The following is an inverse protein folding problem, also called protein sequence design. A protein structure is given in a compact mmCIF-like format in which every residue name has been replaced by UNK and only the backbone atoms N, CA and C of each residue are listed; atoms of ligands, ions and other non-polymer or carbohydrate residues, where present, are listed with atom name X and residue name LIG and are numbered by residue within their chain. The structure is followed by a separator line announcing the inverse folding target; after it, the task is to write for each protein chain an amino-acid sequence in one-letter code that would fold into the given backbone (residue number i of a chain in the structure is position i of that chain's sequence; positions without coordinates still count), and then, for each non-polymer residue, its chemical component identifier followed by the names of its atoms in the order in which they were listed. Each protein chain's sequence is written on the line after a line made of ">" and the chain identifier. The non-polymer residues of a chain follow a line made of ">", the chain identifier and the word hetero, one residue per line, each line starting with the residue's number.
data_IF_195582159400
#
_entry.id   IF_195582159400
#
_cell.length_a   1.000
_cell.length_b   1.000
_cell.length_c   1.000
_cell.angle_alpha   90.00
_cell.angle_beta   90.00
_cell.angle_gamma   90.00
#
_symmetry.space_group_name_H-M   'P 1'
#
loop_
_entity.id
_entity.type
_entity.pdbx_description
1 polymer ?
#
# COMPACT_ATOMS: atom_id res chain seq x y z
N UNK A 1 -4.89 -34.49 -5.35
CA UNK A 1 -3.34 -33.75 -6.17
C UNK A 1 -3.20 -32.59 -5.09
N UNK A 2 -1.79 -32.62 -4.09
CA UNK A 2 -1.64 -31.44 -3.85
C UNK A 2 -1.40 -30.10 -4.61
N UNK A 3 -2.35 -29.27 -4.19
CA UNK A 3 -2.65 -27.64 -4.47
C UNK A 3 -1.04 -27.28 -4.12
N UNK A 4 -0.41 -26.17 -5.42
CA UNK A 4 0.91 -25.56 -4.88
C UNK A 4 0.21 -24.12 -5.53
N UNK A 5 1.61 -23.29 -5.51
CA UNK A 5 1.45 -21.95 -6.04
C UNK A 5 1.20 -21.76 -7.72
N UNK A 6 2.26 -22.89 -8.27
CA UNK A 6 2.06 -22.79 -9.77
C UNK A 6 0.54 -23.38 -10.15
N UNK A 7 0.11 -24.06 -9.31
CA UNK A 7 -1.32 -24.79 -10.13
C UNK A 7 -2.48 -23.58 -9.81
N UNK A 8 -1.85 -22.57 -8.97
CA UNK A 8 -3.01 -21.26 -8.71
C UNK A 8 -2.43 -20.25 -9.87
N UNK A 9 -0.95 -19.65 -10.15
CA UNK A 9 -0.66 -19.16 -11.06
C UNK A 9 -1.13 -19.54 -12.35
N UNK A 10 -1.48 -20.87 -12.71
CA UNK A 10 -2.06 -21.51 -14.28
C UNK A 10 -3.17 -21.51 -14.17
N UNK A 11 -4.01 -21.64 -12.99
CA UNK A 11 -5.31 -21.80 -12.96
C UNK A 11 -5.80 -19.81 -13.79
N UNK A 12 -4.94 -19.07 -12.89
CA UNK A 12 -5.06 -17.34 -13.10
C UNK A 12 -4.87 -17.52 -14.75
N UNK A 13 -3.92 -17.32 -14.85
CA UNK A 13 -3.47 -17.42 -16.31
C UNK A 13 -4.36 -17.57 -17.28
N UNK A 14 -5.10 -19.07 -17.26
CA UNK A 14 -5.62 -19.92 -18.22
C UNK A 14 -7.20 -19.01 -18.16
N UNK A 15 -8.01 -18.54 -16.96
CA UNK A 15 -9.10 -18.34 -16.31
C UNK A 15 -9.25 -16.97 -16.27
N UNK A 16 -8.31 -15.61 -16.26
CA UNK A 16 -8.53 -14.73 -15.84
C UNK A 16 -8.78 -14.34 -14.51
N UNK A 17 -8.81 -15.78 -13.73
CA UNK A 17 -9.44 -15.77 -12.07
C UNK A 17 -9.03 -17.18 -11.67
N UNK A 18 -8.92 -16.70 -9.95
CA UNK A 18 -8.56 -18.32 -9.44
C UNK A 18 -10.06 -18.72 -8.75
N UNK A 19 -10.07 -20.24 -8.56
CA UNK A 19 -11.07 -20.49 -7.99
C UNK A 19 -11.70 -20.79 -6.49
N UNK A 20 -12.73 -21.19 -6.22
CA UNK A 20 -12.88 -20.79 -4.55
C UNK A 20 -11.92 -22.00 -3.48
N UNK A 21 -11.29 -23.03 -4.54
CA UNK A 21 -10.63 -23.66 -3.51
C UNK A 21 -8.87 -23.36 -3.84
N UNK A 22 -8.61 -22.44 -4.83
CA UNK A 22 -7.05 -22.08 -4.60
C UNK A 22 -7.38 -20.67 -3.82
N UNK A 23 -8.69 -20.13 -3.51
CA UNK A 23 -8.78 -18.97 -2.92
C UNK A 23 -8.39 -19.40 -1.63
N UNK A 24 -9.44 -20.65 -1.24
CA UNK A 24 -9.47 -21.19 0.52
C UNK A 24 -8.00 -21.68 0.58
N UNK A 25 -7.24 -22.05 -0.29
CA UNK A 25 -5.46 -22.67 -0.16
C UNK A 25 -4.68 -21.31 0.68
N UNK A 26 -4.86 -20.42 -0.47
CA UNK A 26 -4.07 -18.66 0.18
C UNK A 26 -4.82 -18.58 1.51
N UNK A 27 -6.14 -18.56 1.14
CA UNK A 27 -6.40 -18.00 2.86
C UNK A 27 -6.06 -18.80 3.95
N UNK A 28 -5.45 -20.08 3.81
CA UNK A 28 -5.24 -21.46 5.37
C UNK A 28 -3.26 -20.64 5.00
N UNK A 29 -2.86 -20.54 3.98
CA UNK A 29 -1.36 -20.07 3.90
C UNK A 29 -0.99 -18.69 4.13
N UNK A 30 -1.81 -17.56 4.14
CA UNK A 30 -1.80 -16.64 4.88
C UNK A 30 -1.64 -16.58 6.19
N UNK A 31 -3.00 -17.48 6.93
CA UNK A 31 -3.40 -17.50 8.42
C UNK A 31 -2.21 -18.39 9.08
N UNK A 32 -0.82 -18.81 8.24
CA UNK A 32 -0.38 -20.56 8.40
C UNK A 32 1.20 -20.00 8.57
N UNK A 33 1.86 -20.82 7.59
CA UNK A 33 3.34 -20.88 8.14
C UNK A 33 4.35 -20.10 6.85
N UNK A 34 3.20 -19.63 5.55
CA UNK A 34 4.04 -19.22 4.32
C UNK A 34 3.50 -17.83 4.38
N UNK A 35 3.00 -16.94 5.30
CA UNK A 35 2.09 -15.51 4.77
C UNK A 35 3.03 -14.87 3.43
N UNK A 36 3.99 -14.70 4.09
CA UNK A 36 4.72 -14.11 2.76
C UNK A 36 4.09 -14.26 1.26
N UNK A 37 4.53 -15.41 0.78
CA UNK A 37 4.38 -16.12 -0.39
C UNK A 37 2.83 -15.91 -0.68
N UNK A 38 2.21 -16.49 0.21
CA UNK A 38 -0.04 -16.41 -0.14
C UNK A 38 0.25 -15.56 -0.74
N UNK A 39 0.48 -14.25 0.11
CA UNK A 39 -0.09 -12.26 0.20
C UNK A 39 0.37 -12.25 -1.20
N UNK A 40 1.86 -12.74 -1.63
CA UNK A 40 2.02 -12.12 -3.38
C UNK A 40 1.31 -12.87 -4.00
N UNK A 41 1.35 -14.10 -3.90
CA UNK A 41 0.43 -14.93 -5.05
C UNK A 41 -1.41 -14.23 -4.90
N UNK A 42 -1.95 -14.52 -4.21
CA UNK A 42 -2.97 -13.90 -3.62
C UNK A 42 -3.24 -12.44 -4.63
N UNK A 43 -2.14 -11.62 -4.30
CA UNK A 43 -2.32 -10.30 -5.08
C UNK A 43 -2.30 -9.79 -6.34
N UNK A 44 -1.64 -10.80 -6.86
CA UNK A 44 -0.92 -11.23 -8.70
C UNK A 44 -1.82 -11.58 -9.04
N UNK A 45 -2.77 -12.96 -8.35
CA UNK A 45 -4.09 -13.52 -8.55
C UNK A 45 -5.19 -12.16 -8.68
N UNK A 46 -5.25 -11.19 -8.42
CA UNK A 46 -6.10 -10.24 -7.93
C UNK A 46 -7.58 -11.31 -7.30
N UNK A 47 -6.80 -12.12 -6.27
CA UNK A 47 -8.11 -12.61 -5.65
C UNK A 47 -8.59 -11.75 -3.77
N UNK A 48 -8.78 -10.41 -4.07
CA UNK A 48 -9.39 -9.66 -3.61
C UNK A 48 -10.21 -10.15 -2.29
N UNK A 49 -10.71 -11.23 -2.04
CA UNK A 49 -11.38 -11.69 -0.86
C UNK A 49 -10.68 -12.07 -0.05
N UNK A 50 -9.42 -12.31 0.29
CA UNK A 50 -8.47 -12.55 1.23
C UNK A 50 -7.92 -11.58 1.67
N UNK A 51 -8.39 -10.47 1.37
CA UNK A 51 -7.95 -8.90 2.37
C UNK A 51 -8.18 -8.87 3.93
N UNK A 52 -9.39 -9.46 4.14
CA UNK A 52 -9.49 -10.15 5.41
C UNK A 52 -8.59 -10.80 6.28
N UNK A 53 -8.04 -11.65 5.55
CA UNK A 53 -7.14 -12.36 6.44
C UNK A 53 -5.04 -12.25 6.29
N UNK A 54 -4.92 -11.09 5.17
CA UNK A 54 -4.23 -10.29 4.76
C UNK A 54 -4.10 -9.12 5.60
N UNK A 55 -5.23 -8.68 6.37
CA UNK A 55 -5.04 -7.54 7.37
C UNK A 55 -4.84 -8.52 8.30
N UNK A 56 -5.00 -9.31 9.19
CA UNK A 56 -4.33 -10.02 10.27
C UNK A 56 -2.70 -10.03 10.46
N UNK A 57 -2.37 -9.81 9.51
CA UNK A 57 -1.18 -10.07 9.26
C UNK A 57 -0.09 -8.69 9.15
N UNK A 58 -0.47 -7.52 9.18
CA UNK A 58 -0.36 -6.61 9.84
C UNK A 58 0.34 -6.61 11.08
N UNK A 59 0.15 -6.87 11.92
CA UNK A 59 0.96 -6.80 12.80
C UNK A 59 2.21 -8.35 13.06
N UNK A 60 2.49 -8.86 12.11
CA UNK A 60 3.17 -10.02 11.52
C UNK A 60 4.95 -9.23 12.41
N UNK A 61 5.43 -10.12 13.22
CA UNK A 61 6.44 -10.02 13.36
C UNK A 61 7.52 -10.55 12.45
N UNK A 62 6.64 -10.82 11.59
CA UNK A 62 8.28 -10.80 9.64
C UNK A 62 7.87 -9.09 9.56
N UNK A 63 8.96 -8.15 9.14
CA UNK A 63 9.09 -7.21 8.20
C UNK A 63 8.82 -7.30 6.59
N UNK A 64 9.10 -8.63 6.66
CA UNK A 64 8.63 -8.71 4.85
C UNK A 64 6.51 -8.90 4.76
N UNK A 65 6.59 -9.57 5.96
CA UNK A 65 5.34 -9.90 5.75
C UNK A 65 4.23 -8.69 6.58
N UNK A 66 4.80 -7.66 7.18
CA UNK A 66 3.98 -6.40 6.65
C UNK A 66 4.00 -5.60 5.64
N UNK A 67 5.25 -4.95 5.35
CA UNK A 67 5.23 -4.41 4.10
C UNK A 67 4.09 -5.47 2.96
N UNK A 68 5.01 -6.66 2.40
CA UNK A 68 3.90 -7.16 1.92
C UNK A 68 2.08 -7.04 1.64
N UNK A 69 1.75 -6.76 3.24
CA UNK A 69 0.21 -6.85 3.44
C UNK A 69 0.00 -5.39 3.28
N UNK A 70 0.67 -4.59 3.70
CA UNK A 70 0.34 -3.28 3.35
C UNK A 70 0.23 -2.78 2.04
N UNK A 71 1.41 -3.22 1.52
CA UNK A 71 1.38 -3.18 -0.20
C UNK A 71 0.09 -3.85 -0.90
N UNK A 72 -0.28 -4.86 -0.80
CA UNK A 72 -1.29 -5.84 -0.73
C UNK A 72 -2.79 -4.60 -1.32
N UNK A 73 -2.83 -4.49 0.81
CA UNK A 73 -4.28 -3.86 0.63
C UNK A 73 -4.34 -2.84 0.34
N UNK A 74 -3.29 -1.82 0.58
CA UNK A 74 -3.58 -0.26 0.27
C UNK A 74 -3.17 0.24 -1.36
N UNK A 75 -1.78 -0.56 -1.72
CA UNK A 75 -1.70 0.04 -3.65
C UNK A 75 -2.31 -1.01 -4.06
N UNK A 76 -2.05 -2.08 -4.26
CA UNK A 76 -2.60 -2.74 -5.12
C UNK A 76 -4.13 -3.63 -5.13
N UNK A 77 -4.56 -3.90 -3.99
CA UNK A 77 -6.12 -3.28 -4.10
C UNK A 77 -6.95 -2.70 -4.12
N UNK A 78 -6.49 -1.25 -3.10
CA UNK A 78 -6.97 -0.04 -3.17
C UNK A 78 -8.04 0.07 -1.95
N UNK A 79 -8.09 -0.95 -1.12
CA UNK A 79 -8.84 -0.89 0.16
C UNK A 79 -9.23 0.08 1.14
N UNK A 80 -9.51 0.77 0.61
CA UNK A 80 -9.61 1.98 1.97
C UNK A 80 -10.27 1.87 2.98
N UNK A 81 -11.18 0.75 2.94
CA UNK A 81 -11.24 0.49 4.75
C UNK A 81 -10.30 0.44 5.64
N UNK A 82 -9.78 -0.12 5.03
CA UNK A 82 -7.81 -0.72 5.61
C UNK A 82 -7.18 0.69 5.78
N UNK A 83 -7.49 1.69 5.42
CA UNK A 83 -6.82 3.28 5.89
C UNK A 83 -6.16 3.48 7.11
N UNK A 84 -7.25 3.11 7.91
CA UNK A 84 -7.00 3.49 9.16
C UNK A 84 -5.42 2.27 9.89
N UNK A 85 -5.74 1.21 9.64
CA UNK A 85 -4.22 0.72 10.23
C UNK A 85 -3.17 0.77 9.10
N UNK A 86 -2.97 1.58 7.71
CA UNK A 86 -2.58 1.76 6.57
C UNK A 86 -1.62 3.13 7.92
N UNK A 87 -2.41 4.26 7.93
CA UNK A 87 -2.03 5.37 9.31
C UNK A 87 -1.33 4.95 10.50
N UNK A 88 -1.52 3.78 11.01
CA UNK A 88 -0.77 3.54 12.13
C UNK A 88 0.54 3.27 11.49
N UNK A 89 0.68 2.16 10.83
CA UNK A 89 1.87 1.57 10.20
C UNK A 89 2.83 2.88 9.46
N UNK A 90 1.92 3.72 9.16
CA UNK A 90 2.97 4.84 8.22
C UNK A 90 3.68 5.81 9.77
N UNK A 91 2.96 6.06 10.78
CA UNK A 91 3.59 6.99 11.98
C UNK A 91 4.15 5.76 13.03
N UNK A 92 3.81 4.45 13.07
CA UNK A 92 4.34 3.77 14.26
C UNK A 92 5.12 2.75 14.05
N UNK A 93 5.18 2.04 12.21
CA UNK A 93 5.65 0.65 12.63
C UNK A 93 7.41 1.17 12.87
N UNK A 94 8.36 0.56 13.57
CA UNK A 94 9.80 0.32 13.56
C UNK A 94 9.83 0.39 12.47
N UNK A 95 9.68 -0.44 11.28
CA UNK A 95 10.84 -0.20 10.19
C UNK A 95 10.10 0.66 9.29
N UNK A 96 10.99 1.03 8.38
CA UNK A 96 11.44 2.36 7.55
C UNK A 96 10.28 1.86 5.91
N UNK A 97 10.93 0.46 5.58
CA UNK A 97 10.27 -0.23 4.65
C UNK A 97 8.92 0.13 4.41
N UNK A 98 8.47 -0.86 6.16
CA UNK A 98 6.48 -0.41 6.37
C UNK A 98 6.42 0.85 6.36
N UNK A 99 7.19 1.39 7.12
CA UNK A 99 6.48 2.88 6.88
C UNK A 99 6.17 4.04 5.52
N UNK A 100 7.20 3.52 4.70
CA UNK A 100 7.46 4.09 3.32
C UNK A 100 6.38 3.49 2.54
N UNK A 101 6.16 2.49 2.56
CA UNK A 101 4.89 1.16 1.37
C UNK A 101 3.18 2.13 2.25
N UNK A 102 3.47 2.08 3.52
CA UNK A 102 2.33 2.68 4.25
C UNK A 102 1.79 3.75 3.50
N UNK A 103 2.89 4.98 3.44
CA UNK A 103 2.55 6.57 2.86
C UNK A 103 2.03 6.14 1.66
N UNK A 104 2.83 5.67 0.50
CA UNK A 104 2.23 5.18 -0.70
C UNK A 104 0.70 5.03 -0.58
N UNK A 105 0.60 4.11 -0.10
CA UNK A 105 -1.02 3.00 0.21
C UNK A 105 -1.90 4.32 0.85
N UNK A 106 -1.26 5.23 1.54
CA UNK A 106 -2.04 6.20 2.19
C UNK A 106 -2.57 7.12 1.32
N UNK A 107 -1.74 7.27 0.32
CA UNK A 107 -1.85 8.39 -1.03
C UNK A 107 -2.86 7.78 -2.41
N UNK A 108 -2.73 6.31 -2.20
CA UNK A 108 -3.73 5.70 -3.25
C UNK A 108 -5.21 5.19 -2.64
N UNK A 109 -5.53 5.22 -1.70
CA UNK A 109 -7.02 5.25 -1.01
C UNK A 109 -7.58 6.50 -0.82
N UNK A 110 -6.35 7.13 -0.35
CA UNK A 110 -7.19 8.74 -0.01
C UNK A 110 -8.33 9.22 -0.61
N UNK A 111 -8.26 9.21 -1.83
CA UNK A 111 -9.91 9.94 -2.23
C UNK A 111 -11.26 9.18 -1.90
N UNK A 112 -10.62 7.64 -2.27
CA UNK A 112 -12.03 6.82 -1.40
C UNK A 112 -12.36 6.77 -0.01
N UNK A 113 -11.61 7.54 0.62
CA UNK A 113 -11.80 7.66 2.10
C UNK A 113 -13.13 8.65 2.57
N UNK A 114 -13.75 8.11 2.95
CA UNK A 114 -15.52 8.51 3.01
C UNK A 114 -14.92 9.33 4.80
N UNK A 115 -14.68 8.72 5.33
CA UNK A 115 -14.62 9.54 7.04
C UNK A 115 -13.40 10.47 7.15
N UNK A 116 -14.18 12.20 6.82
CA UNK A 116 -13.82 12.75 7.14
C UNK A 116 -12.08 13.13 7.88
N UNK A 117 -12.14 13.22 9.32
CA UNK A 117 -10.93 12.88 10.05
C UNK A 117 -10.21 11.86 9.17
N UNK A 118 -10.51 10.71 9.15
CA UNK A 118 -9.25 10.22 8.77
C UNK A 118 -8.86 10.48 7.55
N UNK A 119 -9.92 11.39 6.70
CA UNK A 119 -9.23 11.42 4.98
C UNK A 119 -8.37 12.61 5.73
N UNK A 120 -8.59 13.45 6.55
CA UNK A 120 -7.58 14.93 6.76
C UNK A 120 -6.28 14.35 7.66
N UNK A 121 -6.14 13.56 8.24
CA UNK A 121 -5.02 12.92 8.97
C UNK A 121 -4.34 12.31 8.05
N UNK A 122 -4.79 11.10 7.48
CA UNK A 122 -3.88 10.72 6.05
C UNK A 122 -3.21 11.99 5.35
N UNK A 123 -4.30 12.66 4.90
CA UNK A 123 -3.56 14.02 3.91
C UNK A 123 -2.29 15.11 5.15
N UNK A 124 -2.68 15.10 6.43
CA UNK A 124 -1.95 15.60 7.06
C UNK A 124 -0.30 14.85 7.36
N UNK A 125 -0.35 13.67 7.71
CA UNK A 125 0.91 12.56 7.32
C UNK A 125 1.66 12.60 6.39
N UNK A 126 0.96 12.66 4.99
CA UNK A 126 1.70 12.66 3.86
C UNK A 126 2.02 13.97 3.53
N UNK A 127 1.71 15.30 3.77
CA UNK A 127 2.38 16.44 3.66
C UNK A 127 3.13 16.78 4.88
N UNK A 128 3.06 16.45 6.16
CA UNK A 128 4.08 17.06 6.93
C UNK A 128 5.40 16.02 6.55
N UNK A 129 5.37 15.14 6.56
CA UNK A 129 6.33 13.61 5.66
C UNK A 129 6.96 14.49 4.83
N UNK A 130 6.25 14.79 3.87
CA UNK A 130 7.15 15.70 2.42
C UNK A 130 7.82 16.88 3.03
N UNK A 131 6.94 18.01 3.45
CA UNK A 131 7.62 19.32 3.98
C UNK A 131 8.79 19.14 5.36
N UNK A 132 8.94 18.38 5.85
CA UNK A 132 9.83 17.89 6.98
C UNK A 132 10.97 17.39 6.66
N UNK A 133 12.27 18.78 6.38
CA UNK A 133 13.39 18.73 6.46
C UNK A 133 14.45 17.76 6.86
N UNK A 134 14.16 17.83 8.16
CA UNK A 134 14.93 16.35 9.14
C UNK A 134 14.53 15.09 8.61
N UNK A 135 13.73 15.38 8.05
CA UNK A 135 13.49 13.34 7.50
C UNK A 135 14.16 12.45 6.61
N UNK A 136 13.82 11.47 6.77
CA UNK A 136 14.69 10.53 5.58
C UNK A 136 14.55 10.96 4.42
N UNK A 137 14.96 11.25 3.46
CA UNK A 137 14.87 11.54 1.82
C UNK A 137 13.89 10.11 1.31
N UNK A 138 14.22 9.18 1.70
CA UNK A 138 13.28 8.33 1.09
C UNK A 138 11.67 8.12 1.74
N UNK A 139 11.63 8.53 2.70
CA UNK A 139 10.03 8.69 3.53
C UNK A 139 9.68 10.05 3.13
N UNK A 140 10.35 11.30 2.42
CA UNK A 140 10.03 12.38 1.45
C UNK A 140 9.51 11.75 0.58
N UNK A 141 10.09 11.20 -0.17
CA UNK A 141 10.01 10.57 -1.20
C UNK A 141 8.65 9.77 -1.38
N UNK A 142 8.33 8.79 -0.26
CA UNK A 142 7.32 7.82 -0.62
C UNK A 142 6.03 8.22 -0.25
N UNK A 143 6.44 9.87 0.72
CA UNK A 143 5.18 10.25 0.93
C UNK A 143 4.58 11.42 -0.24
N UNK A 144 5.69 12.29 -1.01
CA UNK A 144 5.81 12.28 -2.33
C UNK A 144 4.69 11.55 -3.23
N UNK A 145 5.32 10.53 -3.36
CA UNK A 145 4.46 9.59 -4.44
C UNK A 145 2.99 9.26 -3.56
N UNK A 146 2.96 9.62 -2.59
CA UNK A 146 1.52 9.17 -2.11
C UNK A 146 0.61 10.41 -2.21
N UNK A 147 0.95 11.70 -2.22
CA UNK A 147 0.50 12.45 -2.97
C UNK A 147 0.21 12.86 -4.56
N UNK A 148 1.33 12.37 -5.06
CA UNK A 148 1.49 11.91 -6.51
C UNK A 148 -0.11 11.04 -6.93
N UNK A 149 -0.58 9.80 -6.06
CA UNK A 149 -1.08 9.24 -6.33
C UNK A 149 -2.63 9.67 -5.89
N UNK A 150 -3.12 10.83 -4.90
CA UNK A 150 -4.17 10.80 -4.32
C UNK A 150 -4.24 12.22 -4.88
N UNK A 151 -3.13 12.62 -6.10
CA UNK A 151 -4.12 13.80 -7.25
C UNK A 151 -3.70 13.14 -8.81
N UNK A 152 -3.94 12.34 -8.61
CA UNK A 152 -4.29 10.90 -9.84
C UNK A 152 -3.13 11.66 -11.08
N UNK A 153 -1.89 11.23 -10.40
CA UNK A 153 -0.83 11.55 -11.29
C UNK A 153 -0.62 10.21 -12.07
N UNK A 154 -0.32 10.28 -13.30
CA UNK A 154 0.16 8.60 -13.65
C UNK A 154 1.20 8.28 -13.38
N UNK A 155 1.28 6.94 -13.52
CA UNK A 155 2.65 6.60 -12.77
C UNK A 155 3.40 6.62 -14.00
N UNK A 156 3.36 6.86 -15.29
CA UNK A 156 4.15 7.39 -16.24
C UNK A 156 4.69 8.74 -16.16
N UNK A 157 3.84 9.48 -15.68
CA UNK A 157 4.15 10.91 -15.41
C UNK A 157 5.14 11.38 -13.80
N UNK A 158 5.40 10.43 -12.64
CA UNK A 158 5.92 10.23 -12.13
C UNK A 158 7.76 9.73 -12.28
N UNK A 159 8.16 10.66 -11.62
CA UNK A 159 9.51 10.64 -11.15
C UNK A 159 9.94 9.16 -10.87
N UNK A 160 10.66 8.56 -11.69
CA UNK A 160 11.41 7.17 -11.27
C UNK A 160 11.63 6.64 -10.03
N UNK A 161 10.48 5.45 -9.11
CA UNK A 161 10.78 4.89 -8.06
C UNK A 161 11.83 5.06 -7.87
N UNK A 162 12.95 4.14 -8.43
CA UNK A 162 14.32 3.90 -8.20
C UNK A 162 15.26 5.41 -8.02
N UNK A 163 14.99 6.44 -8.16
CA UNK A 163 15.09 7.39 -8.19
C UNK A 163 15.21 8.34 -6.92
N UNK A 164 16.12 8.51 -5.67
CA UNK A 164 15.45 9.39 -4.48
C UNK A 164 15.43 10.64 -4.98
N UNK A 165 14.62 11.84 -5.22
CA UNK A 165 14.75 13.28 -5.64
C UNK A 165 14.97 13.89 -4.17
N UNK A 166 16.12 14.84 -4.20
CA UNK A 166 15.92 15.72 -3.56
C UNK A 166 14.55 16.89 -3.57
N UNK A 167 14.12 17.40 -2.35
CA UNK A 167 12.96 18.02 -2.44
C UNK A 167 13.06 19.17 -3.39
N UNK A 168 13.87 20.00 -3.28
CA UNK A 168 14.44 21.57 -4.55
C UNK A 168 13.50 20.75 -5.87
N UNK A 169 13.42 19.60 -5.83
CA UNK A 169 13.25 18.95 -7.25
C UNK A 169 11.67 18.14 -7.36
N UNK A 170 10.85 17.92 -6.06
CA UNK A 170 9.79 17.75 -6.31
C UNK A 170 8.92 18.65 -6.75
N UNK A 171 7.30 18.70 -7.04
CA UNK A 171 6.81 19.47 -7.70
C UNK A 171 6.29 20.00 -7.07
N UNK A 172 6.57 21.27 -6.39
CA UNK A 172 5.90 22.07 -5.61
C UNK A 172 4.68 22.63 -5.75
N UNK A 173 4.29 22.75 -6.49
CA UNK A 173 2.80 23.06 -7.48
C UNK A 173 1.24 22.26 -7.10
N UNK A 174 2.15 20.87 -7.19
CA UNK A 174 1.09 19.86 -6.81
C UNK A 174 1.08 19.57 -5.67
N UNK A 175 2.28 19.67 -4.57
CA UNK A 175 2.18 19.52 -3.33
C UNK A 175 1.57 20.39 -2.55
N UNK A 176 1.34 21.93 -3.38
CA UNK A 176 0.41 23.24 -2.68
C UNK A 176 -1.21 22.77 -2.68
N UNK A 177 -1.27 22.11 -4.42
CA UNK A 177 -2.52 21.93 -4.69
C UNK A 177 -3.57 20.61 -3.98
N UNK A 178 -2.68 19.38 -3.79
CA UNK A 178 -2.99 18.59 -2.93
C UNK A 178 -2.84 19.26 -1.35
N UNK A 179 -2.27 19.92 -0.64
CA UNK A 179 -2.42 20.93 0.24
C UNK A 179 -3.72 21.83 0.72
N UNK A 180 -4.18 22.59 -0.35
CA UNK A 180 -5.25 22.99 -1.11
C UNK A 180 -6.72 22.17 -1.00
N UNK A 181 -6.78 20.83 -1.33
CA UNK A 181 -7.24 20.41 -1.66
C UNK A 181 -7.82 19.09 -0.70
N UNK A 182 -6.96 18.88 0.35
CA UNK A 182 -7.46 18.20 1.45
C UNK A 182 -7.00 18.09 2.70
N UNK A 183 -6.28 19.55 2.79
CA UNK A 183 -6.01 20.17 4.23
C UNK A 183 -6.32 22.01 4.19
N UNK A 184 -7.72 22.18 4.15
CA UNK A 184 -8.69 22.80 4.61
C UNK A 184 -8.48 24.04 5.79
#
# INVERSE_FOLDING_TARGET
>A
MHMNFEDIYDEYERNGRISRASTAFLKLLIAGPDPFTAITVATDCAAFSTAPVIATTLDSTDVMVRWNAVGALLTRFRFAEYARAGLELAINDPDMMVRGIALVGLGEVLPDVIEPDLRYEMAKTLYETVMNAEEEPHMRMNAYFGILSAMDILPLDRPPASRVLPFEKMDHATINNFRALFLP
#
